data_IF_828397120354
#
_entry.id   IF_828397120354
#
_cell.length_a   1.000
_cell.length_b   1.000
_cell.length_c   1.000
_cell.angle_alpha   90.00
_cell.angle_beta   90.00
_cell.angle_gamma   90.00
#
_symmetry.space_group_name_H-M   'P 1'
#
loop_
_entity.id
_entity.type
_entity.pdbx_description
1 polymer ?
#
# COMPACT_ATOMS: atom_id res chain seq x y z
N UNK A 1 11.07 -48.22 -3.02
CA UNK A 1 11.12 -47.66 -4.00
C UNK A 1 10.15 -46.13 -4.48
N UNK A 2 10.32 -45.13 -3.74
CA UNK A 2 9.37 -44.01 -4.11
C UNK A 2 9.03 -43.95 -5.24
N UNK A 3 8.22 -43.96 -5.91
CA UNK A 3 7.08 -43.60 -6.86
C UNK A 3 6.89 -41.98 -6.74
N UNK A 4 7.84 -41.37 -7.20
CA UNK A 4 7.81 -39.66 -7.01
C UNK A 4 6.31 -39.63 -8.41
N UNK A 5 5.25 -38.81 -7.82
CA UNK A 5 4.12 -38.54 -8.74
C UNK A 5 4.34 -37.39 -9.04
N UNK A 6 5.18 -37.69 -10.32
CA UNK A 6 5.68 -36.48 -11.50
C UNK A 6 3.56 -35.59 -11.94
N UNK A 7 4.42 -34.43 -12.52
CA UNK A 7 3.02 -33.50 -12.52
C UNK A 7 2.31 -33.98 -13.64
N UNK A 8 2.63 -34.86 -14.73
CA UNK A 8 1.46 -36.10 -15.18
C UNK A 8 0.54 -37.02 -14.22
N UNK A 9 0.94 -37.67 -13.54
CA UNK A 9 -0.06 -38.49 -13.13
C UNK A 9 -1.32 -37.50 -12.29
N UNK A 10 -1.33 -36.09 -11.96
CA UNK A 10 -2.10 -35.28 -11.01
C UNK A 10 -2.68 -35.06 -12.34
N UNK A 11 -2.32 -34.33 -13.41
CA UNK A 11 -2.88 -34.23 -14.94
C UNK A 11 -3.98 -34.67 -15.50
N UNK A 12 -3.35 -35.95 -15.33
CA UNK A 12 -4.20 -36.76 -15.83
C UNK A 12 -5.34 -37.43 -14.94
N UNK A 13 -5.21 -37.53 -13.32
CA UNK A 13 -6.63 -38.00 -12.82
C UNK A 13 -7.62 -36.52 -12.77
N UNK A 14 -6.78 -35.06 -12.98
CA UNK A 14 -7.57 -33.77 -13.09
C UNK A 14 -8.52 -33.52 -14.11
N UNK A 15 -7.82 -34.69 -15.51
CA UNK A 15 -8.94 -34.51 -16.44
C UNK A 15 -9.80 -35.48 -16.28
N UNK A 16 -9.58 -36.95 -15.95
CA UNK A 16 -10.83 -37.63 -15.65
C UNK A 16 -11.94 -37.37 -14.81
N UNK A 17 -11.56 -36.36 -13.61
CA UNK A 17 -12.49 -35.95 -12.68
C UNK A 17 -13.27 -34.80 -13.69
N UNK A 18 -12.69 -34.34 -14.41
CA UNK A 18 -13.65 -33.15 -15.21
C UNK A 18 -14.60 -33.85 -16.28
N UNK A 19 -13.79 -34.49 -16.86
CA UNK A 19 -14.63 -35.29 -18.02
C UNK A 19 -16.16 -36.11 -17.21
N UNK A 20 -15.51 -36.75 -16.02
CA UNK A 20 -17.16 -36.91 -15.15
C UNK A 20 -17.67 -36.40 -14.61
N UNK A 21 -17.32 -34.93 -14.39
CA UNK A 21 -18.30 -33.58 -13.75
C UNK A 21 -18.49 -33.09 -15.04
N UNK A 22 -18.54 -33.15 -15.94
CA UNK A 22 -19.00 -32.27 -16.95
C UNK A 22 -20.02 -33.46 -17.84
N UNK A 23 -19.67 -34.72 -17.96
CA UNK A 23 -21.18 -35.56 -17.95
C UNK A 23 -22.19 -35.64 -16.84
N UNK A 24 -22.01 -35.00 -15.65
CA UNK A 24 -22.89 -35.27 -14.80
C UNK A 24 -24.02 -33.53 -14.36
N UNK A 25 -23.22 -32.59 -15.34
CA UNK A 25 -23.94 -31.12 -15.27
C UNK A 25 -24.82 -31.46 -16.03
N UNK A 26 -26.08 -30.70 -15.50
CA UNK A 26 -27.26 -30.65 -16.99
C UNK A 26 -27.21 -29.68 -17.80
N UNK A 27 -27.69 -29.80 -18.91
CA UNK A 27 -27.16 -28.36 -19.87
C UNK A 27 -27.89 -27.22 -19.50
N UNK A 28 -28.59 -26.88 -19.19
CA UNK A 28 -29.44 -25.72 -18.39
C UNK A 28 -28.02 -24.78 -17.45
N UNK A 29 -27.41 -25.60 -16.95
CA UNK A 29 -26.03 -25.10 -15.98
C UNK A 29 -24.88 -24.85 -17.04
N UNK A 30 -24.87 -25.43 -18.37
CA UNK A 30 -23.53 -24.79 -19.16
C UNK A 30 -24.17 -24.06 -20.17
N UNK A 31 -24.88 -23.81 -20.52
CA UNK A 31 -25.50 -22.06 -21.39
C UNK A 31 -25.44 -21.11 -20.09
N UNK A 32 -25.22 -21.46 -18.62
CA UNK A 32 -24.62 -20.09 -18.06
C UNK A 32 -23.51 -19.67 -18.30
N UNK A 33 -23.12 -18.49 -19.02
CA UNK A 33 -21.73 -17.88 -19.28
C UNK A 33 -21.09 -17.67 -17.72
N UNK A 34 -20.55 -18.78 -17.29
CA UNK A 34 -20.23 -19.07 -16.25
C UNK A 34 -18.61 -17.96 -15.80
N UNK A 35 -17.76 -17.88 -16.76
CA UNK A 35 -16.89 -16.84 -17.16
C UNK A 35 -16.98 -15.85 -16.74
N UNK A 36 -17.75 -15.57 -17.71
CA UNK A 36 -18.59 -13.49 -17.17
C UNK A 36 -19.19 -13.71 -16.11
N UNK A 37 -20.07 -14.85 -15.65
CA UNK A 37 -20.33 -14.27 -14.32
C UNK A 37 -19.06 -14.51 -12.95
N UNK A 38 -18.24 -15.18 -13.21
CA UNK A 38 -16.83 -15.42 -12.46
C UNK A 38 -15.99 -13.96 -12.33
N UNK A 39 -15.94 -13.48 -13.72
CA UNK A 39 -15.06 -12.50 -13.97
C UNK A 39 -15.79 -11.28 -13.29
N UNK A 40 -17.18 -11.15 -13.51
CA UNK A 40 -17.64 -9.81 -12.78
C UNK A 40 -17.50 -10.43 -10.97
N UNK A 41 -17.74 -11.17 -10.78
CA UNK A 41 -17.63 -11.46 -8.98
C UNK A 41 -16.42 -11.26 -8.91
N UNK A 42 -15.12 -11.80 -9.30
CA UNK A 42 -13.81 -11.53 -9.35
C UNK A 42 -13.49 -10.14 -8.95
N UNK A 43 -14.23 -9.26 -10.10
CA UNK A 43 -14.05 -7.83 -9.96
C UNK A 43 -14.19 -7.00 -8.92
N UNK A 44 -15.84 -7.35 -8.48
CA UNK A 44 -16.00 -6.80 -7.21
C UNK A 44 -15.96 -6.98 -6.13
N UNK A 45 -15.26 -8.60 -6.16
CA UNK A 45 -14.77 -9.22 -4.83
C UNK A 45 -13.24 -8.40 -4.74
N UNK A 46 -12.41 -7.64 -6.10
CA UNK A 46 -10.75 -7.28 -5.79
C UNK A 46 -11.19 -5.87 -5.28
N UNK A 47 -12.58 -5.17 -6.00
CA UNK A 47 -12.68 -3.57 -5.62
C UNK A 47 -13.36 -4.01 -4.27
N UNK A 48 -14.22 -4.34 -3.84
CA UNK A 48 -15.07 -4.38 -2.49
C UNK A 48 -13.39 -4.75 -1.51
N UNK A 49 -12.50 -5.84 -1.65
CA UNK A 49 -11.33 -5.94 -0.90
C UNK A 49 -10.25 -4.83 -0.63
N UNK A 50 -9.82 -4.66 -2.07
CA UNK A 50 -8.99 -3.19 -1.75
C UNK A 50 -9.67 -1.85 -1.15
N UNK A 51 -10.97 -1.88 -1.32
CA UNK A 51 -11.66 -0.55 -0.07
C UNK A 51 -11.81 -1.59 1.30
N UNK A 52 -12.11 -2.31 1.75
CA UNK A 52 -12.48 -3.32 2.99
C UNK A 52 -10.54 -3.58 3.17
N UNK A 53 -9.55 -3.38 2.72
CA UNK A 53 -8.32 -3.74 3.16
C UNK A 53 -7.66 -2.13 3.81
N UNK A 54 -8.48 -0.93 2.74
CA UNK A 54 -7.90 0.37 3.24
C UNK A 54 -8.41 0.42 4.30
N UNK A 55 -9.21 0.69 4.62
CA UNK A 55 -10.42 0.88 5.92
C UNK A 55 -9.89 -0.20 7.18
N UNK A 56 -9.52 -1.47 6.69
CA UNK A 56 -8.90 -2.55 8.02
C UNK A 56 -7.42 -1.99 8.05
N UNK A 57 -6.59 -1.60 7.49
CA UNK A 57 -5.36 -1.30 7.52
C UNK A 57 -5.65 -0.17 8.46
N UNK A 58 -6.43 1.64 8.12
CA UNK A 58 -6.44 2.62 8.58
C UNK A 58 -6.83 2.12 9.84
N UNK A 59 -8.22 1.56 10.44
CA UNK A 59 -8.84 0.91 11.49
C UNK A 59 -6.93 0.03 12.41
N UNK A 60 -6.73 -0.88 11.86
CA UNK A 60 -5.67 -1.58 12.38
C UNK A 60 -4.88 -0.11 13.03
N UNK A 61 -4.27 0.48 11.98
CA UNK A 61 -3.14 1.56 12.72
C UNK A 61 -3.71 2.32 13.91
N UNK A 62 -4.64 2.77 13.51
CA UNK A 62 -5.26 3.57 14.94
C UNK A 62 -5.54 3.37 16.40
N UNK A 63 -5.90 1.68 16.07
CA UNK A 63 -6.32 0.82 17.35
C UNK A 63 -4.64 0.37 17.54
N UNK A 64 -3.56 0.34 16.92
CA UNK A 64 -2.38 -0.23 17.62
C UNK A 64 -2.02 1.11 17.55
N UNK A 65 -1.86 2.20 17.23
CA UNK A 65 -1.53 3.50 17.80
C UNK A 65 -2.18 3.72 19.52
N UNK A 66 -3.35 3.66 19.44
CA UNK A 66 -3.76 3.99 20.62
C UNK A 66 -3.57 2.72 21.78
N UNK A 67 -3.51 1.30 21.52
CA UNK A 67 -2.15 0.82 21.97
C UNK A 67 -1.76 0.98 22.59
N UNK A 68 -0.48 1.13 21.85
CA UNK A 68 0.69 1.55 22.18
C UNK A 68 1.08 2.13 23.55
N UNK A 69 0.33 3.50 22.94
CA UNK A 69 -0.29 4.45 23.86
C UNK A 69 -0.35 4.55 25.68
N UNK A 70 -1.53 3.42 25.20
CA UNK A 70 -1.95 3.23 26.78
C UNK A 70 -1.44 2.07 27.36
N UNK A 71 -0.21 1.39 26.43
CA UNK A 71 0.16 0.14 26.82
C UNK A 71 1.56 0.98 27.61
N UNK A 72 2.34 2.32 26.62
CA UNK A 72 3.78 2.87 27.08
C UNK A 72 3.52 3.76 28.55
N UNK A 73 1.78 4.15 28.54
CA UNK A 73 2.19 4.63 29.61
C UNK A 73 1.65 4.07 30.79
N UNK A 74 0.96 2.58 30.69
CA UNK A 74 0.77 1.64 31.79
C UNK A 74 1.98 0.91 31.86
N UNK A 75 3.20 1.52 31.38
CA UNK A 75 4.72 0.64 32.09
C UNK A 75 5.92 1.35 32.20
N UNK A 76 5.27 2.63 32.37
CA UNK A 76 6.75 3.39 32.39
C UNK A 76 7.76 3.68 31.60
N UNK A 77 7.20 3.34 30.73
CA UNK A 77 8.50 3.51 29.37
C UNK A 77 7.96 4.54 28.23
N UNK A 78 8.01 5.79 28.92
CA UNK A 78 7.46 7.05 28.42
C UNK A 78 8.94 7.44 27.36
N UNK A 79 9.63 7.18 27.61
CA UNK A 79 10.92 7.41 26.97
C UNK A 79 11.40 6.92 25.43
N UNK A 80 10.79 4.98 25.16
CA UNK A 80 10.54 4.27 24.09
C UNK A 80 9.79 5.02 22.97
N UNK A 81 8.55 5.07 23.16
CA UNK A 81 7.79 6.19 22.24
C UNK A 81 8.42 7.21 21.79
N UNK A 82 9.13 8.73 22.01
CA UNK A 82 9.81 9.81 21.55
C UNK A 82 11.10 8.84 20.98
N UNK A 83 12.00 8.27 21.86
CA UNK A 83 13.08 7.44 20.47
C UNK A 83 12.54 7.04 19.72
N UNK A 84 11.92 6.06 19.86
CA UNK A 84 10.92 5.05 18.53
C UNK A 84 10.29 5.77 17.01
N UNK A 85 9.74 7.00 17.73
CA UNK A 85 9.17 8.57 16.44
C UNK A 85 10.31 9.07 16.29
N UNK A 86 11.44 9.61 16.77
CA UNK A 86 12.44 10.07 16.36
C UNK A 86 13.62 9.07 15.45
N UNK A 87 13.61 7.98 15.48
CA UNK A 87 14.23 7.36 15.15
C UNK A 87 13.50 6.81 13.46
N UNK A 88 12.25 6.76 13.37
CA UNK A 88 11.32 6.97 12.46
C UNK A 88 11.55 7.78 11.42
N UNK A 89 11.24 8.62 11.84
CA UNK A 89 11.42 10.05 11.02
C UNK A 89 12.50 10.27 10.17
N UNK A 90 13.85 9.94 10.96
CA UNK A 90 15.01 10.20 10.65
C UNK A 90 15.47 9.01 9.67
N UNK A 91 14.91 7.66 9.97
CA UNK A 91 15.11 6.58 9.12
C UNK A 91 14.24 6.43 7.63
N UNK A 92 12.89 7.83 7.77
CA UNK A 92 12.59 8.06 6.13
C UNK A 92 12.90 9.01 5.55
N UNK A 93 13.63 10.37 6.30
CA UNK A 93 14.78 11.03 5.34
C UNK A 93 15.48 10.33 5.23
N UNK A 94 16.48 9.34 5.20
CA UNK A 94 17.85 9.01 5.13
C UNK A 94 17.34 8.40 3.66
N UNK A 95 16.04 7.68 3.99
CA UNK A 95 15.75 6.84 2.78
C UNK A 95 15.55 7.85 1.81
N UNK A 96 14.88 8.88 2.03
CA UNK A 96 14.16 10.22 0.92
C UNK A 96 15.85 10.31 0.75
N UNK A 97 16.54 11.36 1.39
CA UNK A 97 17.63 11.37 0.83
C UNK A 97 18.80 10.39 -0.44
N UNK A 98 18.71 8.97 0.26
CA UNK A 98 19.05 8.18 -0.59
C UNK A 98 18.25 7.93 -1.14
N UNK A 99 17.23 8.07 -1.60
CA UNK A 99 16.57 7.72 -3.25
C UNK A 99 16.62 9.05 -4.19
N UNK A 100 16.73 10.07 -3.19
CA UNK A 100 17.09 11.76 -4.36
C UNK A 100 18.59 11.24 -5.28
N UNK A 101 19.67 10.77 -4.32
CA UNK A 101 21.02 10.70 -4.74
C UNK A 101 21.00 9.57 -5.49
N UNK A 102 20.64 8.24 -5.25
CA UNK A 102 20.57 7.15 -6.19
C UNK A 102 19.73 7.51 -7.60
N UNK A 103 18.88 8.11 -7.35
CA UNK A 103 18.12 8.61 -8.70
C UNK A 103 17.65 9.69 -9.31
N UNK A 104 18.84 10.91 -9.26
CA UNK A 104 18.70 12.40 -9.75
C UNK A 104 17.88 12.79 -10.23
N UNK A 105 17.06 12.07 -11.37
CA UNK A 105 16.67 12.85 -12.49
C UNK A 105 14.79 12.16 -12.94
N UNK A 106 13.89 12.35 -11.94
CA UNK A 106 12.57 12.58 -12.21
C UNK A 106 11.84 13.85 -11.02
N UNK A 107 11.45 15.20 -12.13
CA UNK A 107 10.73 16.07 -11.31
C UNK A 107 9.57 15.51 -10.87
N UNK A 108 8.99 14.94 -9.83
CA UNK A 108 7.69 15.18 -9.15
C UNK A 108 7.04 13.57 -8.71
N UNK A 109 7.16 12.97 -10.57
CA UNK A 109 6.43 11.78 -10.55
C UNK A 109 7.16 10.70 -10.09
N UNK A 110 8.37 10.19 -10.31
CA UNK A 110 8.60 9.26 -9.74
C UNK A 110 9.19 9.53 -8.10
N UNK A 111 9.18 10.95 -7.26
CA UNK A 111 9.29 11.73 -5.86
C UNK A 111 7.99 10.78 -5.14
N UNK A 112 7.20 10.88 -5.71
CA UNK A 112 5.67 9.97 -5.27
C UNK A 112 5.94 9.01 -5.34
N UNK A 113 6.23 7.82 -5.91
CA UNK A 113 6.67 6.27 -6.50
C UNK A 113 7.49 6.43 -5.39
N UNK A 114 8.38 6.82 -5.13
CA UNK A 114 9.43 6.63 -4.06
C UNK A 114 9.10 6.64 -2.87
N UNK A 115 8.15 7.71 -2.20
CA UNK A 115 7.19 7.84 -0.92
C UNK A 115 6.26 6.75 -0.89
N UNK A 116 5.81 6.05 -1.69
CA UNK A 116 4.77 4.69 -1.75
C UNK A 116 6.22 3.62 -1.46
N UNK A 117 6.58 3.46 -1.83
CA UNK A 117 7.81 2.62 -1.76
C UNK A 117 8.28 2.41 -0.17
N UNK A 118 8.84 3.77 0.47
CA UNK A 118 9.21 3.95 1.59
C UNK A 118 8.30 3.65 2.07
N UNK A 119 7.20 4.24 2.44
CA UNK A 119 5.90 3.85 3.06
C UNK A 119 5.70 2.37 2.76
N UNK A 120 5.67 1.70 1.58
CA UNK A 120 5.17 0.06 1.95
C UNK A 120 6.22 -0.51 2.80
N UNK A 121 7.60 -0.23 2.98
CA UNK A 121 8.54 -0.57 3.56
C UNK A 121 8.47 -0.65 5.22
N UNK A 122 7.68 0.54 5.79
CA UNK A 122 7.34 1.02 6.99
C UNK A 122 6.16 -0.20 7.13
N UNK A 123 5.16 -0.46 6.40
CA UNK A 123 4.36 -1.01 7.06
C UNK A 123 4.85 -2.74 6.64
N UNK A 124 5.65 -3.10 5.83
CA UNK A 124 6.30 -4.38 6.45
C UNK A 124 7.01 -4.76 7.53
N UNK A 125 7.94 -3.59 8.23
CA UNK A 125 8.36 -3.80 8.65
C UNK A 125 7.72 -3.43 10.36
N UNK A 126 6.19 -2.92 10.27
CA UNK A 126 5.44 -3.07 11.26
C UNK A 126 4.50 -4.44 11.20
N UNK A 127 4.73 -4.99 10.36
CA UNK A 127 3.84 -6.69 10.19
C UNK A 127 4.92 -7.45 10.43
N UNK A 128 6.16 -7.33 10.47
CA UNK A 128 7.72 -7.93 10.68
C UNK A 128 7.06 -8.15 12.35
N UNK A 129 7.21 -6.97 12.66
CA UNK A 129 7.50 -6.42 14.42
C UNK A 129 6.00 -7.18 15.08
N UNK A 130 5.01 -7.81 14.33
CA UNK A 130 4.09 -8.44 14.87
C UNK A 130 5.38 -10.09 15.20
N UNK A 131 6.05 -10.52 14.72
CA UNK A 131 6.72 -11.48 14.96
C UNK A 131 8.07 -11.32 16.19
N UNK A 132 8.34 -10.45 16.68
CA UNK A 132 9.30 -10.08 17.12
C UNK A 132 8.58 -10.28 18.76
N UNK A 133 9.53 -10.69 19.53
CA UNK A 133 9.86 -10.14 21.31
C UNK A 133 9.03 -8.87 21.87
N UNK A 134 8.42 -8.90 22.77
CA UNK A 134 7.36 -7.65 23.31
C UNK A 134 7.97 -6.93 23.45
N UNK A 135 9.44 -6.43 23.71
CA UNK A 135 10.40 -5.18 24.15
C UNK A 135 10.68 -4.71 22.85
N UNK A 136 11.19 -5.80 21.70
CA UNK A 136 11.68 -5.14 20.65
C UNK A 136 10.46 -4.69 19.98
N UNK A 137 9.34 -5.42 19.83
CA UNK A 137 8.07 -5.20 19.13
C UNK A 137 7.66 -3.82 19.06
N UNK A 138 7.45 -3.26 20.53
CA UNK A 138 7.10 -2.06 20.79
C UNK A 138 7.63 -0.97 20.29
N UNK A 139 9.43 -0.94 20.45
CA UNK A 139 9.68 -0.35 19.60
C UNK A 139 10.07 -0.52 18.41
N UNK A 140 10.14 -1.39 17.15
CA UNK A 140 10.05 -0.97 16.24
C UNK A 140 8.75 -0.81 15.53
N UNK A 141 7.50 -0.58 16.42
CA UNK A 141 6.32 -0.44 16.41
C UNK A 141 6.62 1.46 16.07
N UNK A 142 7.45 1.93 16.93
CA UNK A 142 7.29 3.54 17.53
C UNK A 142 8.02 3.86 16.36
N UNK A 143 9.25 3.20 15.67
CA UNK A 143 9.90 3.31 14.30
C UNK A 143 9.32 3.30 13.48
N UNK A 144 8.15 2.42 13.41
CA UNK A 144 7.22 2.19 12.27
C UNK A 144 6.63 3.44 11.95
N UNK A 145 5.76 3.86 13.12
CA UNK A 145 5.03 5.00 12.95
C UNK A 145 5.96 6.36 12.81
N UNK A 146 6.71 6.40 13.43
CA UNK A 146 7.52 7.91 12.77
C UNK A 146 7.75 7.87 11.50
N UNK A 147 8.26 7.06 10.94
CA UNK A 147 8.78 6.79 9.63
C UNK A 147 7.45 7.05 8.57
N UNK A 148 6.34 6.70 9.10
CA UNK A 148 5.07 6.58 8.01
C UNK A 148 4.26 7.86 8.57
N UNK A 149 4.36 9.07 9.77
CA UNK A 149 3.91 9.90 9.53
C UNK A 149 4.91 10.96 9.21
N UNK A 150 6.23 11.02 8.92
CA UNK A 150 6.98 11.64 7.98
C UNK A 150 6.88 11.94 6.62
N UNK A 151 6.66 9.99 6.67
CA UNK A 151 5.98 10.11 4.85
C UNK A 151 5.08 10.49 4.55
N UNK A 152 3.88 10.59 5.29
CA UNK A 152 2.48 11.22 5.32
C UNK A 152 2.80 12.65 5.17
N UNK A 153 3.26 13.46 6.02
CA UNK A 153 4.35 15.04 5.79
C UNK A 153 4.78 15.19 4.51
N UNK A 154 5.82 14.64 4.31
CA UNK A 154 6.12 14.20 2.72
C UNK A 154 5.24 14.71 1.77
N UNK A 155 4.31 13.50 1.77
CA UNK A 155 3.02 13.80 0.80
C UNK A 155 1.91 14.75 0.63
N UNK A 156 1.65 15.53 2.39
CA UNK A 156 1.14 16.61 2.12
C UNK A 156 1.97 18.19 1.66
N UNK A 157 2.94 17.63 2.02
CA UNK A 157 3.90 18.86 0.91
C UNK A 157 3.65 19.03 -0.06
N UNK A 158 4.14 17.52 -0.69
CA UNK A 158 3.98 17.55 -2.12
C UNK A 158 3.06 17.97 -2.80
N UNK A 159 1.63 17.48 -2.09
CA UNK A 159 0.13 18.06 -2.70
C UNK A 159 -0.36 19.13 -2.59
N UNK A 160 0.25 20.13 -1.48
CA UNK A 160 0.11 20.98 -1.24
C UNK A 160 0.59 22.15 -2.17
N UNK A 161 2.12 21.90 -2.48
CA UNK A 161 2.96 22.66 -3.94
C UNK A 161 1.80 22.05 -5.43
N UNK A 162 1.58 21.11 -5.15
CA UNK A 162 1.02 20.75 -6.69
C UNK A 162 -0.28 21.89 -6.88
N UNK A 163 -1.07 21.78 -6.07
CA UNK A 163 -2.53 22.75 -6.15
C UNK A 163 -1.85 24.18 -6.37
N UNK A 164 -1.36 24.44 -5.44
CA UNK A 164 -0.51 26.08 -5.38
C UNK A 164 -0.02 26.18 -7.09
N UNK A 165 1.37 25.55 -7.54
CA UNK A 165 1.57 25.74 -8.89
C UNK A 165 0.86 25.43 -10.18
N UNK A 166 -0.96 24.53 -10.20
CA UNK A 166 -1.57 24.64 -10.74
C UNK A 166 -2.65 25.96 -11.09
N UNK A 167 -2.38 26.43 -9.76
CA UNK A 167 -2.88 27.42 -9.67
C UNK A 167 -2.85 29.35 -10.10
N UNK A 168 -1.28 28.78 -10.31
CA UNK A 168 -0.14 29.95 -10.97
C UNK A 168 -0.49 30.07 -12.04
N UNK A 169 0.06 28.73 -12.60
CA UNK A 169 -0.08 28.41 -14.06
C UNK A 169 -1.50 28.72 -15.09
N UNK A 170 -2.46 28.36 -14.13
CA UNK A 170 -4.13 28.89 -15.21
C UNK A 170 -3.77 30.34 -15.10
N UNK A 171 -3.61 30.95 -14.05
CA UNK A 171 -3.60 32.74 -13.88
C UNK A 171 -2.84 32.93 -15.09
N UNK A 172 -1.54 32.75 -15.35
CA UNK A 172 -0.30 32.84 -16.25
C UNK A 172 -1.05 32.48 -17.54
N UNK A 173 -1.78 31.91 -17.87
CA UNK A 173 -2.24 30.95 -19.04
C UNK A 173 -3.67 32.23 -20.02
N UNK A 174 -4.17 32.23 -18.60
CA UNK A 174 -5.72 33.64 -18.79
C UNK A 174 -5.29 34.80 -19.08
N UNK A 175 -3.79 35.38 -18.58
CA UNK A 175 -3.93 36.33 -18.95
C UNK A 175 -2.73 36.67 -20.27
N UNK A 176 -1.79 35.60 -20.96
CA UNK A 176 -1.50 35.75 -21.83
C UNK A 176 -2.05 35.58 -22.89
N UNK A 177 -3.53 34.86 -22.67
CA UNK A 177 -4.65 34.89 -23.80
C UNK A 177 -5.58 36.47 -24.34
N UNK A 178 -5.70 36.61 -23.03
CA UNK A 178 -6.12 38.09 -23.40
C UNK A 178 -5.27 39.15 -23.54
N UNK A 179 -4.01 38.85 -23.48
CA UNK A 179 -3.44 40.20 -24.07
C UNK A 179 -2.93 39.70 -25.63
N UNK A 180 -3.16 38.50 -26.17
CA UNK A 180 -3.33 38.13 -27.58
C UNK A 180 -4.14 38.75 -28.35
N UNK A 181 -5.95 38.50 -27.94
CA UNK A 181 -6.67 39.22 -27.76
C UNK A 181 -7.15 40.85 -28.31
N UNK A 182 -6.40 41.83 -27.35
CA UNK A 182 -6.10 42.56 -27.06
C UNK A 182 -5.14 43.38 -28.43
N UNK A 183 -4.41 42.84 -29.06
CA UNK A 183 -3.69 42.95 -29.95
C UNK A 183 -3.82 42.59 -31.33
N UNK A 184 -5.43 41.86 -31.52
CA UNK A 184 -5.90 41.74 -32.97
C UNK A 184 -6.95 42.83 -33.62
#
# INVERSE_FOLDING_TARGET
>A
MSQSGGPENVNMKINDVKEKLQKAIPDSVKELEWEKGADILVQQLLSLGQKAFKWLTVVLIAVSFLSDVIFTISRNQELVMPFGLLAGCLLADFFKETSIEVFPNSQGKRLNWNLIVIGCFFVLVKFISAFFGIRGKVFLLHVANGGFLQVLWLWTTLLKGKNEGNQENSLSQEHDSLAIEAND
#
